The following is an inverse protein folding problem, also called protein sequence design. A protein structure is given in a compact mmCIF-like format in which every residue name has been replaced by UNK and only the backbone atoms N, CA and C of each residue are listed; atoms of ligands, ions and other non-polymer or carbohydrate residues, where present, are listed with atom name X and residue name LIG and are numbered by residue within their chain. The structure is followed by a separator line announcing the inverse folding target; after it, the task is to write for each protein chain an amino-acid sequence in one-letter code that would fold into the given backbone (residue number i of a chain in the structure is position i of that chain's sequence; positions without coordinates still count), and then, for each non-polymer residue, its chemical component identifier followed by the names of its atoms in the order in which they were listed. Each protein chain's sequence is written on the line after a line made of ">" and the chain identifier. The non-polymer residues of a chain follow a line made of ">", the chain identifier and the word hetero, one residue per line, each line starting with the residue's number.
data_IF_058882824789
#
_entry.id   IF_058882824789
#
_cell.length_a   1.000
_cell.length_b   1.000
_cell.length_c   1.000
_cell.angle_alpha   90.00
_cell.angle_beta   90.00
_cell.angle_gamma   90.00
#
_symmetry.space_group_name_H-M   'P 1'
#
loop_
_entity.id
_entity.type
_entity.pdbx_description
1 polymer ?
#
# COMPACT_ATOMS: atom_id res chain seq x y z
N UNK A 1 -7.08 -9.03 -4.23
CA UNK A 1 -7.19 -7.86 -5.46
C UNK A 1 -7.96 -6.66 -4.94
N UNK A 2 -6.95 -5.34 -5.06
CA UNK A 2 -7.75 -3.99 -4.38
C UNK A 2 -7.96 -3.69 -5.83
N UNK A 3 -9.73 -3.47 -5.86
CA UNK A 3 -10.37 -3.29 -6.61
C UNK A 3 -10.42 -2.09 -7.06
N UNK A 4 -9.99 -0.61 -6.59
CA UNK A 4 -10.15 0.47 -6.82
C UNK A 4 -8.35 0.90 -8.02
N UNK A 5 -8.09 0.27 -8.03
CA UNK A 5 -6.63 0.14 -9.03
C UNK A 5 -6.64 -0.41 -10.59
N UNK A 6 -7.73 -1.17 -9.99
CA UNK A 6 -8.26 -2.15 -11.31
C UNK A 6 -6.76 -2.83 -11.75
N UNK A 7 -5.85 -2.89 -10.81
CA UNK A 7 -5.03 -3.78 -11.22
C UNK A 7 -4.42 -5.69 -10.29
N UNK A 8 -5.39 -6.34 -11.60
CA UNK A 8 -5.47 -7.70 -10.35
C UNK A 8 -4.36 -8.32 -9.77
N UNK A 9 -3.40 -8.53 -9.96
CA UNK A 9 -2.00 -8.22 -9.63
C UNK A 9 -1.49 -7.71 -8.01
N UNK A 10 -2.19 -6.60 -8.24
CA UNK A 10 -1.92 -5.94 -7.14
C UNK A 10 -3.25 -6.10 -6.10
N UNK A 11 -2.51 -6.51 -4.14
CA UNK A 11 -3.22 -6.93 -3.48
C UNK A 11 -3.09 -6.42 -2.42
N UNK A 12 -4.16 -6.19 -1.37
CA UNK A 12 -4.31 -5.99 -0.07
C UNK A 12 -4.42 -6.76 1.10
N UNK A 13 -3.64 -6.54 2.15
CA UNK A 13 -4.25 -7.45 2.97
C UNK A 13 -4.01 -5.96 4.53
N UNK A 14 -5.01 -6.19 5.36
CA UNK A 14 -5.36 -6.14 6.38
C UNK A 14 -4.07 -6.36 7.75
N UNK A 15 -3.48 -6.38 8.00
CA UNK A 15 -2.59 -6.41 9.24
C UNK A 15 -2.67 -5.48 10.59
N UNK A 16 -3.73 -6.28 11.41
CA UNK A 16 -3.98 -5.38 12.84
C UNK A 16 -4.58 -3.95 12.24
N UNK A 17 -3.99 -2.95 12.54
CA UNK A 17 -3.85 -1.22 12.11
C UNK A 17 -3.68 -1.06 10.85
N UNK A 18 -2.88 -1.73 9.70
CA UNK A 18 -2.26 -1.52 8.76
C UNK A 18 -3.20 -2.13 7.57
N UNK A 19 -2.99 -1.14 6.57
CA UNK A 19 -2.89 -1.62 4.88
C UNK A 19 -1.49 -1.98 4.25
N UNK A 20 -1.53 -3.71 3.77
CA UNK A 20 0.03 -4.04 3.08
C UNK A 20 -0.28 -4.04 1.97
N UNK A 21 0.07 -3.23 1.05
CA UNK A 21 0.08 -2.88 -0.37
C UNK A 21 1.24 -4.39 -1.16
N UNK A 22 0.78 -5.01 -1.63
CA UNK A 22 1.91 -5.81 -2.62
C UNK A 22 1.27 -6.85 -3.48
N UNK A 23 2.59 -7.05 -4.40
CA UNK A 23 2.17 -7.92 -5.49
C UNK A 23 2.95 -8.94 -5.21
N UNK A 24 2.32 -10.39 -6.16
CA UNK A 24 3.13 -11.95 -6.11
C UNK A 24 3.55 -12.21 -6.89
N UNK A 25 5.29 -11.91 -7.54
CA UNK A 25 5.43 -12.64 -8.40
C UNK A 25 6.50 -14.43 -8.31
N UNK A 26 7.07 -14.38 -9.21
CA UNK A 26 6.79 -16.23 -9.51
C UNK A 26 8.47 -16.48 -8.42
N UNK A 27 8.88 -15.56 -8.05
CA UNK A 27 10.30 -16.39 -6.99
C UNK A 27 10.06 -15.09 -5.93
N UNK A 28 9.74 -13.88 -5.95
CA UNK A 28 9.42 -12.96 -5.08
C UNK A 28 8.82 -11.91 -4.91
N UNK A 29 8.12 -11.25 -3.98
CA UNK A 29 7.14 -10.46 -2.79
C UNK A 29 7.73 -9.68 -2.61
N UNK A 30 6.86 -8.45 -4.06
CA UNK A 30 7.16 -7.01 -3.63
C UNK A 30 6.32 -6.32 -2.65
N UNK A 31 6.99 -6.05 -1.76
CA UNK A 31 5.72 -4.78 -0.72
C UNK A 31 5.88 -3.29 -1.51
N UNK A 32 4.70 -3.15 -1.62
CA UNK A 32 4.81 -1.97 -2.49
C UNK A 32 4.27 -0.62 -1.76
N UNK A 33 3.38 -1.28 -0.36
CA UNK A 33 3.39 -0.08 0.58
C UNK A 33 3.19 -0.43 1.84
N UNK A 34 3.20 0.33 2.94
CA UNK A 34 2.45 -0.03 4.10
C UNK A 34 2.07 1.31 4.58
N UNK A 35 0.82 0.95 4.93
CA UNK A 35 -0.11 2.13 5.15
C UNK A 35 -1.21 2.13 6.49
N UNK A 36 -0.60 2.96 7.12
CA UNK A 36 -1.65 3.10 8.92
C UNK A 36 -2.99 3.15 8.78
N UNK A 37 -3.99 2.25 8.63
CA UNK A 37 -5.40 2.42 8.70
C UNK A 37 -6.26 3.14 9.62
N UNK A 38 -5.37 4.04 10.92
CA UNK A 38 -6.13 5.04 11.50
C UNK A 38 -5.44 6.15 11.79
N UNK A 39 -4.38 6.73 10.46
CA UNK A 39 -4.07 7.81 10.46
C UNK A 39 -3.72 7.52 8.77
N UNK A 40 -4.44 9.01 8.49
CA UNK A 40 -4.44 9.66 6.90
C UNK A 40 -2.99 9.88 6.80
N UNK A 41 -2.23 9.58 6.00
CA UNK A 41 -0.80 9.67 6.06
C UNK A 41 -1.58 10.78 5.14
N UNK A 42 -0.75 12.46 5.49
CA UNK A 42 -0.71 13.13 5.15
C UNK A 42 -0.06 12.95 3.78
N UNK A 43 -0.05 13.94 2.79
CA UNK A 43 0.82 13.69 1.79
C UNK A 43 2.24 14.10 1.66
N UNK A 44 3.21 13.21 1.59
CA UNK A 44 4.39 13.40 2.15
C UNK A 44 5.08 14.78 0.84
N UNK A 45 4.01 14.96 -0.27
CA UNK A 45 4.51 17.05 -0.88
C UNK A 45 4.70 17.49 -0.10
N UNK A 46 3.89 17.92 1.31
CA UNK A 46 3.59 18.88 1.96
C UNK A 46 4.95 19.00 3.14
N UNK A 47 5.72 17.72 3.42
CA UNK A 47 6.93 17.44 4.07
C UNK A 47 8.21 17.76 3.38
N UNK A 48 7.79 18.42 2.10
CA UNK A 48 9.66 18.74 1.00
C UNK A 48 9.16 20.18 0.08
N UNK A 49 7.81 20.98 0.72
CA UNK A 49 8.00 21.96 0.60
C UNK A 49 8.95 22.84 1.14
N UNK A 50 9.95 24.00 0.59
CA UNK A 50 11.36 24.52 1.45
C UNK A 50 10.58 25.28 2.51
#
# INVERSE_FOLDING_TARGET
>A
MVPELGQPAVRERFIYSYRLIYEILPETLHILAVIHGRRLLESIEDRFEP
#
